data_IF_462966832768
#
_entry.id   IF_462966832768
#
_cell.length_a   1.000
_cell.length_b   1.000
_cell.length_c   1.000
_cell.angle_alpha   90.00
_cell.angle_beta   90.00
_cell.angle_gamma   90.00
#
_symmetry.space_group_name_H-M   'P 1'
#
loop_
_entity.id
_entity.type
_entity.pdbx_description
1 polymer ?
#
# COMPACT_ATOMS: atom_id res chain seq x y z
N UNK A 1 -10.33 -4.36 -2.72
CA UNK A 1 -10.10 -2.81 -2.49
C UNK A 1 -10.76 -1.92 -3.92
N UNK A 2 -10.68 -1.61 -4.84
CA UNK A 2 -10.52 -1.04 -5.84
C UNK A 2 -12.50 -1.16 -6.04
N UNK A 3 -13.30 -2.09 -5.66
CA UNK A 3 -14.39 -1.78 -5.99
C UNK A 3 -15.51 -1.39 -4.94
N UNK A 4 -14.37 -1.11 -3.45
CA UNK A 4 -14.85 -0.05 -2.53
C UNK A 4 -14.89 0.97 -2.41
N UNK A 5 -13.56 1.45 -3.80
CA UNK A 5 -13.71 2.81 -3.66
C UNK A 5 -14.42 3.53 -5.17
N UNK A 6 -14.66 2.74 -5.70
CA UNK A 6 -15.62 2.74 -7.23
C UNK A 6 -16.89 2.73 -6.08
N UNK A 7 -17.64 2.23 -5.20
CA UNK A 7 -18.78 2.86 -4.84
C UNK A 7 -18.66 4.01 -3.78
N UNK A 8 -17.96 4.50 -3.63
CA UNK A 8 -17.58 5.64 -3.11
C UNK A 8 -17.57 6.99 -4.41
N UNK A 9 -17.27 6.90 -5.87
CA UNK A 9 -17.69 7.41 -6.36
C UNK A 9 -16.21 7.60 -7.25
N UNK A 10 -14.89 6.98 -7.16
CA UNK A 10 -13.56 6.72 -7.29
C UNK A 10 -13.64 6.28 -8.34
N UNK A 11 -12.77 6.65 -9.68
CA UNK A 11 -11.78 5.91 -10.13
C UNK A 11 -10.94 5.47 -9.95
N UNK A 12 -10.67 4.41 -10.68
CA UNK A 12 -9.58 3.24 -9.81
C UNK A 12 -8.72 2.49 -10.95
N UNK A 13 -6.99 2.75 -10.84
CA UNK A 13 -6.01 2.25 -11.58
C UNK A 13 -5.80 1.37 -10.95
N UNK A 14 -5.21 -0.10 -11.55
CA UNK A 14 -4.14 -0.85 -10.80
C UNK A 14 -3.12 -0.76 -11.23
N UNK A 15 -1.67 -0.87 -10.64
CA UNK A 15 -0.48 -1.05 -11.44
C UNK A 15 0.15 -2.70 -10.99
N UNK A 16 0.69 -2.87 -12.36
CA UNK A 16 0.57 -4.58 -11.79
C UNK A 16 1.98 -4.91 -12.63
N UNK A 17 2.53 -5.97 -12.98
CA UNK A 17 3.61 -6.66 -13.87
C UNK A 17 3.07 -6.98 -15.14
N UNK A 18 1.46 -7.19 -14.92
CA UNK A 18 0.86 -7.53 -15.58
C UNK A 18 -0.65 -6.38 -16.02
N UNK A 19 -0.55 -6.18 -17.31
CA UNK A 19 -1.87 -5.44 -17.95
C UNK A 19 -3.39 -6.15 -18.19
N UNK A 20 -3.22 -7.16 -17.34
CA UNK A 20 -4.63 -7.93 -17.66
C UNK A 20 -5.74 -7.29 -17.38
N UNK A 21 -6.84 -7.22 -17.68
CA UNK A 21 -8.31 -6.84 -17.30
C UNK A 21 -8.61 -7.31 -15.88
N UNK A 22 -8.38 -6.66 -14.87
CA UNK A 22 -8.66 -6.86 -13.27
C UNK A 22 -9.82 -6.48 -13.13
N UNK A 23 -11.22 -7.32 -12.47
CA UNK A 23 -12.17 -7.12 -11.86
C UNK A 23 -12.29 -5.91 -10.42
N UNK A 24 -12.81 -4.51 -11.19
CA UNK A 24 -12.88 -3.81 -10.44
C UNK A 24 -12.19 -2.50 -10.47
N UNK A 25 -11.38 -2.71 -11.22
CA UNK A 25 -10.48 -1.23 -11.90
C UNK A 25 -10.83 -0.92 -13.26
N UNK A 26 -10.90 0.36 -13.26
CA UNK A 26 -11.46 1.28 -14.38
C UNK A 26 -10.18 1.14 -15.49
N UNK A 27 -9.18 0.94 -15.03
CA UNK A 27 -7.43 0.52 -16.01
C UNK A 27 -6.71 0.58 -15.19
N UNK A 28 -5.56 -0.79 -16.22
CA UNK A 28 -4.67 -1.08 -15.62
C UNK A 28 -3.21 -0.66 -16.44
N UNK A 29 -2.28 -0.72 -15.35
CA UNK A 29 -0.82 0.08 -15.87
C UNK A 29 0.64 -0.77 -15.90
N UNK A 30 1.01 -0.56 -16.02
CA UNK A 30 2.35 -1.61 -15.78
C UNK A 30 3.55 -0.43 -14.38
N UNK A 31 3.71 -1.38 -13.50
CA UNK A 31 4.23 -0.78 -12.44
C UNK A 31 5.49 -0.05 -12.39
N UNK A 32 6.16 -0.13 -13.73
CA UNK A 32 7.52 0.25 -14.19
C UNK A 32 6.85 1.84 -15.16
N UNK A 33 5.28 2.10 -15.26
CA UNK A 33 5.03 3.34 -15.84
C UNK A 33 4.76 4.47 -14.27
N UNK A 34 4.54 3.91 -13.35
CA UNK A 34 4.24 4.36 -12.00
C UNK A 34 4.69 5.65 -11.92
N UNK A 35 6.15 6.08 -11.91
CA UNK A 35 6.95 7.51 -11.92
C UNK A 35 6.06 8.01 -13.05
N UNK A 36 5.73 8.07 -14.10
CA UNK A 36 5.32 8.96 -15.05
C UNK A 36 3.59 9.58 -14.83
N UNK A 37 2.80 8.54 -14.08
CA UNK A 37 1.72 8.87 -13.86
C UNK A 37 1.28 8.98 -12.68
N UNK A 38 2.32 8.99 -11.36
CA UNK A 38 1.63 9.20 -10.28
C UNK A 38 1.47 10.18 -9.90
N UNK A 39 1.75 11.55 -10.61
CA UNK A 39 0.75 13.03 -10.60
C UNK A 39 -0.62 12.97 -10.92
N UNK A 40 -0.82 11.99 -11.80
CA UNK A 40 -2.41 12.26 -11.89
C UNK A 40 -3.42 11.82 -10.90
N UNK A 41 -3.13 10.80 -10.03
CA UNK A 41 -3.52 9.93 -8.90
C UNK A 41 -3.83 10.69 -7.53
N UNK A 42 -4.81 11.26 -7.07
CA UNK A 42 -5.59 11.70 -5.80
C UNK A 42 -4.69 10.94 -4.57
N UNK A 43 -5.17 9.32 -4.90
CA UNK A 43 -4.90 8.25 -3.35
C UNK A 43 -3.68 7.22 -4.05
N UNK A 44 -2.56 7.15 -3.71
CA UNK A 44 -1.39 5.72 -4.08
C UNK A 44 -1.62 4.84 -2.74
N UNK A 45 -2.15 3.78 -2.56
CA UNK A 45 -2.37 2.73 -2.17
C UNK A 45 -1.24 1.64 -2.40
N UNK A 46 -0.64 1.17 -1.58
CA UNK A 46 0.19 0.13 -1.60
C UNK A 46 -0.40 -1.23 -1.22
N UNK A 47 -0.43 -2.20 -2.28
CA UNK A 47 -0.99 -3.67 -1.74
C UNK A 47 -0.21 -4.65 -2.83
N UNK A 48 1.27 -4.26 -3.03
CA UNK A 48 1.99 -5.33 -3.97
C UNK A 48 2.96 -5.96 -2.71
N UNK A 49 3.33 -7.37 -2.91
CA UNK A 49 4.27 -8.08 -1.92
C UNK A 49 6.14 -7.65 -2.21
N UNK A 50 6.21 -7.95 -1.18
CA UNK A 50 7.55 -7.31 -0.75
C UNK A 50 8.56 -8.13 -1.13
N UNK A 51 9.44 -8.15 -2.60
CA UNK A 51 9.80 -8.68 -3.47
C UNK A 51 11.79 -7.84 -3.41
N UNK A 52 12.46 -8.62 -4.23
CA UNK A 52 13.45 -8.19 -4.59
C UNK A 52 13.34 -7.41 -5.44
N UNK A 53 12.59 -7.56 -6.28
CA UNK A 53 11.72 -6.68 -7.49
C UNK A 53 11.03 -5.09 -7.36
N UNK A 54 10.67 -5.59 -5.97
CA UNK A 54 9.35 -4.26 -5.34
C UNK A 54 10.49 -3.73 -4.12
N UNK A 55 11.26 -3.66 -4.20
CA UNK A 55 12.02 -3.33 -2.63
C UNK A 55 12.28 -1.63 -3.30
N UNK A 56 11.90 -0.93 -2.60
CA UNK A 56 11.63 0.68 -2.74
C UNK A 56 11.03 0.69 -4.28
N UNK A 57 10.31 0.26 -4.29
CA UNK A 57 9.31 0.34 -5.32
C UNK A 57 8.69 1.73 -5.49
N UNK A 58 8.50 2.42 -4.50
CA UNK A 58 8.08 3.72 -3.56
C UNK A 58 9.44 4.72 -3.88
N UNK A 59 10.07 4.85 -4.71
CA UNK A 59 11.42 5.74 -4.43
C UNK A 59 10.99 7.11 -4.50
N UNK A 60 11.94 8.12 -4.52
CA UNK A 60 12.26 9.44 -3.87
C UNK A 60 11.93 10.14 -5.28
N UNK A 61 11.82 9.50 -6.25
CA UNK A 61 11.21 9.90 -7.83
C UNK A 61 10.11 9.97 -8.15
N UNK A 62 9.48 8.57 -7.55
CA UNK A 62 7.63 8.43 -7.28
C UNK A 62 7.19 9.50 -5.90
N UNK A 63 7.81 9.74 -4.81
CA UNK A 63 7.33 10.75 -3.77
C UNK A 63 7.74 12.40 -4.39
N UNK A 64 8.72 12.15 -5.18
CA UNK A 64 8.56 13.80 -5.32
C UNK A 64 7.34 14.04 -6.56
N UNK A 65 7.38 13.19 -7.32
CA UNK A 65 6.16 13.16 -8.49
C UNK A 65 5.01 13.18 -8.14
N UNK A 66 4.65 12.85 -6.65
CA UNK A 66 3.35 12.89 -5.75
C UNK A 66 2.53 14.04 -6.39
N UNK A 67 1.42 14.18 -6.63
CA UNK A 67 -0.20 14.86 -6.80
C UNK A 67 0.04 16.10 -5.76
N UNK A 68 -0.46 16.95 -5.65
CA UNK A 68 -0.63 17.98 -4.72
C UNK A 68 -1.84 17.55 -4.22
N UNK A 69 -1.73 17.38 -2.77
CA UNK A 69 -2.98 17.21 -2.17
C UNK A 69 -2.88 15.68 -2.07
N UNK A 70 -2.42 14.97 -2.06
CA UNK A 70 -2.51 13.75 -2.32
C UNK A 70 -2.28 12.76 -1.34
N UNK A 71 -2.37 11.42 -0.88
CA UNK A 71 -2.48 10.61 0.10
C UNK A 71 -1.30 9.19 -0.67
N UNK A 72 -1.09 8.90 0.43
CA UNK A 72 0.29 7.73 0.59
C UNK A 72 -0.47 6.65 1.71
N UNK A 73 -1.21 5.54 1.02
CA UNK A 73 -1.13 5.18 2.00
C UNK A 73 -0.32 3.65 1.64
N UNK A 74 0.33 2.99 2.92
CA UNK A 74 0.91 1.49 3.33
C UNK A 74 0.26 0.66 4.33
N UNK A 75 -0.69 -0.36 3.68
CA UNK A 75 -0.73 -1.56 4.23
C UNK A 75 -0.11 -2.95 4.08
N UNK A 76 0.50 -2.81 2.87
CA UNK A 76 1.32 -3.61 2.78
C UNK A 76 2.70 -4.36 3.47
N UNK A 77 3.98 -3.71 2.86
CA UNK A 77 5.05 -3.88 3.88
C UNK A 77 6.17 -2.55 3.63
N UNK A 78 6.63 -2.35 4.57
CA UNK A 78 7.93 -0.88 4.80
C UNK A 78 8.59 -1.28 3.59
N UNK A 79 9.49 -2.18 3.65
CA UNK A 79 10.08 -2.36 2.37
C UNK A 79 9.98 -1.81 0.91
N UNK A 80 8.71 -1.60 0.61
CA UNK A 80 8.04 -1.31 -0.84
C UNK A 80 8.36 0.63 -0.90
N UNK A 81 8.91 1.15 0.56
CA UNK A 81 8.83 2.69 0.28
C UNK A 81 10.44 2.33 0.59
N UNK A 82 11.14 3.78 0.01
CA UNK A 82 12.23 4.49 0.40
C UNK A 82 11.97 4.94 1.65
N UNK A 83 12.48 4.63 2.93
CA UNK A 83 11.82 5.59 3.90
C UNK A 83 12.56 6.43 4.41
N UNK A 84 13.65 6.54 3.99
CA UNK A 84 14.75 7.80 4.09
C UNK A 84 14.19 8.48 3.17
N UNK A 85 13.94 8.50 2.06
CA UNK A 85 13.72 9.74 0.43
C UNK A 85 11.94 9.68 1.51
N UNK A 86 10.93 9.10 2.06
CA UNK A 86 9.78 9.41 2.12
C UNK A 86 9.61 10.49 3.42
N UNK A 87 10.89 10.40 4.71
CA UNK A 87 10.94 11.03 5.78
C UNK A 87 11.49 12.51 5.01
N UNK A 88 12.42 12.74 4.11
CA UNK A 88 12.61 13.75 3.44
C UNK A 88 11.91 14.36 2.79
N UNK A 89 11.15 13.30 1.81
CA UNK A 89 10.20 14.02 1.18
C UNK A 89 9.20 14.89 1.99
N UNK A 90 8.30 14.24 2.77
CA UNK A 90 6.93 15.02 3.33
C UNK A 90 7.71 15.66 4.51
N UNK A 91 8.52 15.92 4.77
CA UNK A 91 8.95 17.01 5.79
C UNK A 91 9.19 18.35 4.94
N UNK A 92 9.26 18.16 3.54
CA UNK A 92 9.13 19.54 2.87
C UNK A 92 7.78 19.64 2.06
N UNK A 93 7.03 18.82 1.79
CA UNK A 93 6.01 18.57 0.74
C UNK A 93 4.67 17.99 1.87
N UNK A 94 4.26 19.41 3.08
CA UNK A 94 3.07 19.36 3.76
C UNK A 94 1.48 19.18 3.60
N UNK A 95 2.22 19.16 1.58
CA UNK A 95 0.29 19.33 1.04
C UNK A 95 0.49 17.61 0.41
N UNK A 96 1.44 16.66 0.73
CA UNK A 96 1.51 15.21 0.83
C UNK A 96 1.48 14.26 2.14
N UNK A 97 -0.21 13.44 2.35
CA UNK A 97 -0.35 13.09 3.71
C UNK A 97 -0.18 11.42 3.49
N UNK A 98 0.57 10.93 4.59
CA UNK A 98 1.21 9.67 4.51
C UNK A 98 0.07 8.78 5.70
N UNK A 99 -0.30 7.52 5.01
CA UNK A 99 -1.05 6.82 6.09
C UNK A 99 -0.35 5.28 6.17
N UNK A 100 0.57 5.15 7.56
CA UNK A 100 1.10 3.41 7.25
C UNK A 100 0.97 2.83 8.49
N UNK A 101 1.08 1.31 7.90
CA UNK A 101 0.56 0.63 9.05
C UNK A 101 1.93 -0.45 9.13
N UNK A 102 2.81 -0.17 8.18
CA UNK A 102 4.08 -1.03 7.63
C UNK A 102 5.03 0.25 7.97
N UNK A 103 6.54 -0.54 8.41
CA UNK A 103 7.46 0.24 8.16
C UNK A 103 8.87 -0.93 7.87
N UNK A 104 9.93 0.00 7.68
CA UNK A 104 11.05 -1.28 7.24
C UNK A 104 11.52 -1.55 8.39
N UNK A 105 11.88 -0.69 9.14
CA UNK A 105 12.37 -1.78 10.64
C UNK A 105 11.23 -2.16 11.59
N UNK A 106 10.59 -2.78 12.11
CA UNK A 106 9.32 -3.11 13.10
C UNK A 106 10.01 -3.63 14.07
N UNK A 107 9.63 -3.22 15.58
CA UNK A 107 8.82 -2.31 15.92
C UNK A 107 9.49 -1.04 15.03
N UNK A 108 8.60 0.55 14.67
CA UNK A 108 9.32 1.73 14.56
C UNK A 108 9.57 2.31 15.62
N UNK A 109 11.23 2.55 15.51
CA UNK A 109 11.98 3.05 16.36
C UNK A 109 11.76 4.42 17.03
N UNK A 110 11.82 4.23 18.58
CA UNK A 110 11.55 5.43 19.15
C UNK A 110 12.49 6.95 18.50
N UNK A 111 13.09 6.87 17.67
CA UNK A 111 13.89 7.94 17.28
C UNK A 111 13.74 8.29 15.76
N UNK A 112 12.42 7.32 15.04
CA UNK A 112 12.75 7.60 13.72
C UNK A 112 11.92 9.08 13.58
N UNK A 113 12.21 9.97 12.14
CA UNK A 113 11.59 10.84 12.16
C UNK A 113 10.01 10.66 11.50
N UNK A 114 9.74 9.79 11.40
CA UNK A 114 7.93 9.65 10.97
C UNK A 114 7.29 9.84 12.14
N UNK A 115 7.70 9.74 13.68
CA UNK A 115 6.91 10.31 14.95
C UNK A 115 6.71 11.77 14.57
N UNK A 116 7.85 12.30 14.33
CA UNK A 116 7.60 13.99 14.25
C UNK A 116 6.54 14.77 13.21
N UNK A 117 6.63 14.17 11.79
CA UNK A 117 5.82 14.57 10.92
C UNK A 117 4.37 14.73 11.14
N UNK A 118 3.74 15.90 10.98
CA UNK A 118 2.57 16.05 11.41
C UNK A 118 1.85 15.58 10.28
N UNK A 119 2.40 15.37 8.82
CA UNK A 119 1.50 14.11 7.97
C UNK A 119 1.29 13.53 7.73
N UNK A 120 1.40 12.60 8.62
CA UNK A 120 1.96 11.23 8.79
C UNK A 120 1.08 10.44 9.72
N UNK A 121 0.27 9.67 9.54
CA UNK A 121 -0.55 8.94 10.45
C UNK A 121 -0.19 7.46 10.74
N UNK A 122 0.18 6.96 11.90
CA UNK A 122 1.13 5.51 12.04
C UNK A 122 0.39 4.56 12.84
N UNK A 123 0.02 3.54 12.65
CA UNK A 123 -0.23 2.30 12.87
C UNK A 123 0.59 1.02 12.96
N UNK A 124 0.81 0.58 14.31
CA UNK A 124 1.32 -0.94 14.27
C UNK A 124 1.25 -1.76 13.86
N UNK A 125 1.47 -1.89 12.66
CA UNK A 125 1.13 -3.33 11.87
C UNK A 125 -0.40 -4.14 12.50
N UNK A 126 -1.14 -3.16 12.52
CA UNK A 126 -2.81 -4.05 12.54
C UNK A 126 -4.01 -3.65 11.96
N UNK A 127 -3.41 -2.56 10.91
CA UNK A 127 -4.86 -2.92 9.88
C UNK A 127 -5.60 -3.90 9.73
N UNK A 128 -5.04 -5.06 9.73
CA UNK A 128 -5.41 -6.72 9.33
C UNK A 128 -6.96 -7.11 10.81
N UNK A 129 -6.06 -6.55 12.06
CA UNK A 129 -7.26 -6.79 13.04
C UNK A 129 -8.43 -6.29 13.31
N UNK A 130 -9.47 -7.54 12.91
CA UNK A 130 -10.63 -6.72 13.23
C UNK A 130 -11.71 -8.43 13.90
N UNK A 131 -13.09 -8.06 14.53
CA UNK A 131 -13.89 -8.69 15.23
C UNK A 131 -14.52 -9.65 14.28
N UNK A 132 -14.41 -11.16 14.51
CA UNK A 132 -13.98 -12.39 13.57
C UNK A 132 -12.79 -12.84 12.88
N UNK A 133 -11.70 -11.94 12.99
CA UNK A 133 -10.85 -12.47 12.24
C UNK A 133 -10.48 -13.85 12.61
N UNK A 134 -10.64 -14.33 13.28
CA UNK A 134 -10.23 -15.79 14.18
C UNK A 134 -10.92 -16.71 13.59
N UNK A 135 -12.25 -16.95 13.49
CA UNK A 135 -13.06 -17.16 12.76
C UNK A 135 -13.11 -17.39 11.28
N UNK A 136 -12.38 -16.03 10.56
CA UNK A 136 -12.49 -16.19 8.86
C UNK A 136 -10.83 -17.18 8.53
N UNK A 137 -9.88 -16.89 9.75
CA UNK A 137 -9.18 -17.42 9.17
C UNK A 137 -9.28 -19.11 9.44
N UNK A 138 -10.22 -19.83 10.55
CA UNK A 138 -9.71 -20.77 11.00
C UNK A 138 -10.82 -21.40 9.66
N UNK A 139 -12.30 -21.12 9.23
CA UNK A 139 -12.94 -20.81 8.06
C UNK A 139 -11.99 -21.12 6.86
N UNK A 140 -11.25 -20.94 6.91
CA UNK A 140 -10.35 -20.87 5.12
C UNK A 140 -8.94 -21.87 5.15
N UNK A 141 -8.80 -21.88 6.31
CA UNK A 141 -7.42 -23.41 7.12
C UNK A 141 -8.47 -24.58 6.98
N UNK A 142 -9.77 -24.36 6.92
CA UNK A 142 -10.38 -25.56 7.61
C UNK A 142 -11.28 -26.27 5.97
N UNK A 143 -11.19 -25.16 5.05
CA UNK A 143 -11.92 -25.25 3.78
C UNK A 143 -10.99 -26.05 2.93
N UNK A 144 -9.48 -25.32 3.03
CA UNK A 144 -8.18 -25.83 2.76
C UNK A 144 -7.59 -27.27 2.70
N UNK A 145 -8.03 -27.36 4.16
CA UNK A 145 -7.38 -28.75 4.48
C UNK A 145 -8.55 -30.13 4.05
N UNK A 146 -10.22 -29.46 3.84
CA UNK A 146 -10.71 -30.48 3.22
C UNK A 146 -11.15 -30.50 2.08
N UNK A 147 -10.85 -29.23 1.27
CA UNK A 147 -10.24 -29.92 -0.17
C UNK A 147 -9.21 -30.50 -0.25
N UNK A 148 -7.78 -30.32 0.39
CA UNK A 148 -7.23 -31.29 0.58
C UNK A 148 -7.32 -33.13 0.33
N UNK A 149 -7.86 -33.16 1.26
CA UNK A 149 -8.58 -34.60 2.31
C UNK A 149 -9.61 -35.22 1.03
N UNK A 150 -10.16 -34.31 0.39
CA UNK A 150 -11.27 -34.91 -0.62
C UNK A 150 -10.40 -34.93 -1.80
N UNK A 151 -9.42 -34.98 -2.35
CA UNK A 151 -8.30 -35.03 -3.35
C UNK A 151 -7.74 -36.19 -3.70
N UNK A 152 -7.36 -37.27 -2.40
CA UNK A 152 -6.66 -38.24 -2.08
C UNK A 152 -8.35 -39.43 -2.24
#
# INVERSE_FOLDING_TARGET
>A
MAKRFKAFGAETTGFDIHTNETPGFDAMALTQTLNERIGDYDVLVITAPLMPSTRGLISREVLTSMKHNSVLVNIARGGLIDEEAMCDVLSVRKDIFAALDVFEQEPLQQDSLLWKLDNVALSPHNSFVSDGNNQRMFDVIYRNLKTYIEKE
#
